data_IF_686411252868
#
_entry.id   IF_686411252868
#
_cell.length_a   1.000
_cell.length_b   1.000
_cell.length_c   1.000
_cell.angle_alpha   90.00
_cell.angle_beta   90.00
_cell.angle_gamma   90.00
#
_symmetry.space_group_name_H-M   'P 1'
#
loop_
_entity.id
_entity.type
_entity.pdbx_description
1 polymer ?
#
# COMPACT_ATOMS: atom_id res chain seq x y z
N UNK A 1 0.63 13.82 35.87
CA UNK A 1 -0.12 13.07 34.81
C UNK A 1 1.06 12.25 34.64
N UNK A 2 1.46 11.25 35.23
CA UNK A 2 2.56 10.23 34.95
C UNK A 2 2.77 9.83 33.96
N UNK A 3 3.53 9.90 32.94
CA UNK A 3 4.63 9.63 31.60
C UNK A 3 3.86 8.18 31.02
N UNK A 4 3.77 6.92 31.92
CA UNK A 4 3.11 6.10 31.65
C UNK A 4 1.52 5.64 31.17
N UNK A 5 0.94 6.76 31.93
CA UNK A 5 -0.92 7.24 31.74
C UNK A 5 -0.54 7.86 30.23
N UNK A 6 0.04 8.69 29.81
CA UNK A 6 0.61 9.20 28.77
C UNK A 6 0.47 8.18 27.34
N UNK A 7 1.45 7.25 27.44
CA UNK A 7 1.53 6.15 26.84
C UNK A 7 0.32 5.33 26.52
N UNK A 8 -0.06 4.93 27.62
CA UNK A 8 -1.54 4.21 27.09
C UNK A 8 -2.08 4.55 26.52
N UNK A 9 -2.44 6.36 26.70
CA UNK A 9 -3.68 6.93 25.95
C UNK A 9 -3.33 7.04 24.74
N UNK A 10 -1.81 7.15 24.01
CA UNK A 10 -1.64 6.84 22.91
C UNK A 10 -1.56 5.63 21.98
N UNK A 11 -1.10 4.73 22.72
CA UNK A 11 -1.58 3.45 22.33
C UNK A 11 -3.33 3.12 22.23
N UNK A 12 -3.96 3.98 22.78
CA UNK A 12 -5.11 3.19 22.64
C UNK A 12 -6.11 3.99 21.47
N UNK A 13 -5.51 5.77 21.78
CA UNK A 13 -5.76 6.30 20.57
C UNK A 13 -5.32 5.36 18.80
N UNK A 14 -3.85 5.08 18.92
CA UNK A 14 -3.41 3.79 17.89
C UNK A 14 -4.10 3.50 17.61
N UNK A 15 -5.07 2.29 18.52
CA UNK A 15 -5.24 0.78 18.20
C UNK A 15 -7.46 1.32 17.63
N UNK A 16 -7.66 2.42 18.20
CA UNK A 16 -8.91 3.04 17.74
C UNK A 16 -8.84 3.75 16.30
N UNK A 17 -8.05 4.24 15.65
CA UNK A 17 -7.78 4.81 14.37
C UNK A 17 -7.48 3.14 13.82
N UNK A 18 -6.62 2.24 14.42
CA UNK A 18 -6.27 1.35 13.42
C UNK A 18 -7.47 0.84 12.87
N UNK A 19 -8.87 0.28 13.67
CA UNK A 19 -9.22 -0.16 13.83
C UNK A 19 -10.42 0.40 12.99
N UNK A 20 -10.27 1.97 12.92
CA UNK A 20 -11.12 2.73 11.92
C UNK A 20 -10.61 3.00 10.83
N UNK A 21 -9.74 2.53 10.04
CA UNK A 21 -8.70 2.53 8.90
C UNK A 21 -8.87 0.96 8.44
N UNK A 22 -9.42 0.01 9.30
CA UNK A 22 -9.66 -1.58 8.58
C UNK A 22 -10.83 -1.25 8.49
N UNK A 23 -11.74 -0.82 8.74
CA UNK A 23 -13.66 -0.94 8.87
C UNK A 23 -13.77 -0.30 7.59
N UNK A 24 -13.15 1.03 7.62
CA UNK A 24 -13.91 2.28 6.83
C UNK A 24 -13.45 2.20 5.35
N UNK A 25 -14.50 2.55 4.58
CA UNK A 25 -14.06 1.79 2.87
C UNK A 25 -13.16 3.38 2.65
N UNK A 26 -12.65 2.87 1.68
CA UNK A 26 -11.15 3.75 0.95
C UNK A 26 -11.49 4.87 0.57
N UNK A 27 -12.73 5.29 0.11
CA UNK A 27 -13.08 6.71 -0.34
C UNK A 27 -13.47 7.42 0.69
N UNK A 28 -13.25 6.64 2.24
CA UNK A 28 -13.99 7.86 3.57
C UNK A 28 -12.85 7.35 4.23
N UNK A 29 -11.50 7.43 3.55
CA UNK A 29 -10.02 7.40 4.75
C UNK A 29 -9.52 8.84 5.24
N UNK A 30 -9.75 9.98 4.67
CA UNK A 30 -9.46 11.26 4.44
C UNK A 30 -9.97 11.79 5.96
N UNK A 31 -10.96 10.76 6.86
CA UNK A 31 -11.68 11.55 8.12
C UNK A 31 -10.77 11.25 9.08
N UNK A 32 -9.44 10.03 8.76
CA UNK A 32 -8.69 9.76 10.00
C UNK A 32 -7.46 10.74 9.90
N UNK A 33 -7.06 11.48 8.49
CA UNK A 33 -5.70 12.10 8.21
C UNK A 33 -5.51 13.12 9.63
N UNK A 34 -6.34 13.87 9.97
CA UNK A 34 -6.09 15.24 10.88
C UNK A 34 -5.88 14.25 11.95
N UNK A 35 -6.25 13.24 12.35
CA UNK A 35 -6.14 12.86 13.84
C UNK A 35 -5.36 11.97 14.21
N UNK A 36 -4.62 10.97 12.89
CA UNK A 36 -3.57 10.28 12.45
C UNK A 36 -1.93 11.44 12.83
N UNK A 37 -1.96 12.57 12.13
CA UNK A 37 -1.28 13.74 12.41
C UNK A 37 -1.60 14.51 13.39
N UNK A 38 -2.45 14.22 14.42
CA UNK A 38 -2.59 14.95 15.58
C UNK A 38 -1.58 13.95 16.70
N UNK A 39 -2.00 12.41 16.37
CA UNK A 39 -1.42 11.46 17.18
C UNK A 39 0.32 11.41 16.93
N UNK A 40 0.57 11.80 15.70
CA UNK A 40 1.93 11.62 14.78
C UNK A 40 2.67 12.75 15.61
N UNK A 41 1.92 13.92 15.68
CA UNK A 41 2.88 14.71 16.42
C UNK A 41 3.19 14.75 17.68
N UNK A 42 2.03 14.30 18.34
CA UNK A 42 2.10 14.28 20.04
C UNK A 42 3.06 13.19 20.27
N UNK A 43 2.99 11.89 19.54
CA UNK A 43 3.66 10.91 19.59
C UNK A 43 5.32 10.77 19.81
N UNK A 44 5.91 11.77 18.56
CA UNK A 44 6.94 12.37 18.00
C UNK A 44 7.85 13.72 19.23
N UNK A 45 6.30 14.13 19.59
CA UNK A 45 6.87 15.24 20.70
C UNK A 45 7.17 14.65 21.61
N UNK A 46 6.67 13.68 22.65
CA UNK A 46 6.59 12.90 23.29
C UNK A 46 8.31 12.14 23.50
N UNK A 47 8.27 11.27 22.06
CA UNK A 47 9.79 10.49 21.76
C UNK A 47 10.71 11.41 21.87
N UNK A 48 11.10 12.71 21.63
CA UNK A 48 12.00 13.52 22.25
C UNK A 48 12.34 13.47 23.74
N UNK A 49 11.00 14.06 24.24
CA UNK A 49 11.44 13.83 25.68
C UNK A 49 11.85 13.02 26.45
N UNK A 50 11.40 11.48 26.00
CA UNK A 50 11.65 10.32 26.64
C UNK A 50 12.99 10.02 25.98
N UNK A 51 13.27 10.11 25.20
CA UNK A 51 15.07 9.71 25.02
C UNK A 51 15.95 10.83 25.83
N UNK A 52 15.43 12.48 25.65
CA UNK A 52 16.27 12.90 26.80
C UNK A 52 16.28 12.82 27.90
N UNK A 53 15.38 12.50 28.64
CA UNK A 53 15.04 11.72 29.91
C UNK A 53 16.04 10.41 30.41
N UNK A 54 16.07 9.73 29.08
CA UNK A 54 16.98 8.55 29.35
C UNK A 54 18.17 8.71 29.24
N UNK A 55 18.71 9.56 28.44
CA UNK A 55 20.10 9.87 27.93
C UNK A 55 20.34 10.24 29.01
N UNK A 56 19.74 11.75 30.06
CA UNK A 56 20.33 12.05 31.26
C UNK A 56 20.58 11.30 32.11
N UNK A 57 19.09 10.47 32.23
CA UNK A 57 19.04 9.55 33.42
C UNK A 57 20.43 8.09 33.15
N UNK A 58 20.94 8.05 32.19
CA UNK A 58 22.04 7.08 32.19
C UNK A 58 23.50 7.71 31.98
N UNK A 59 23.51 9.11 31.72
CA UNK A 59 24.88 9.84 32.06
C UNK A 59 25.08 9.81 33.52
N UNK A 60 23.83 10.35 34.19
CA UNK A 60 23.87 10.45 35.42
C UNK A 60 24.47 9.54 35.91
N UNK A 61 24.03 8.21 36.15
CA UNK A 61 24.26 7.00 36.12
C UNK A 61 25.73 6.88 36.29
N UNK A 62 26.53 6.91 34.85
CA UNK A 62 27.95 6.87 34.46
C UNK A 62 28.41 7.58 35.24
N UNK A 63 28.42 8.82 35.40
CA UNK A 63 29.03 9.88 36.07
C UNK A 63 29.03 10.03 37.83
N UNK A 64 27.84 9.29 38.01
CA UNK A 64 27.36 9.14 39.67
C UNK A 64 28.00 7.70 40.35
N UNK A 65 28.24 6.78 39.09
CA UNK A 65 29.04 5.56 39.72
C UNK A 65 29.89 5.29 39.02
N UNK A 66 31.58 5.11 39.43
CA UNK A 66 32.59 4.67 38.80
C UNK A 66 32.13 2.99 38.56
N UNK A 67 32.98 2.64 37.73
CA UNK A 67 32.59 0.94 37.24
C UNK A 67 32.63 0.09 38.38
N UNK A 68 33.29 0.47 39.52
CA UNK A 68 33.59 -0.50 40.72
C UNK A 68 32.16 -0.55 41.18
N UNK A 69 31.92 0.46 41.60
CA UNK A 69 30.44 1.13 42.09
C UNK A 69 29.26 0.56 41.25
N UNK A 70 29.65 0.30 40.14
CA UNK A 70 28.37 -0.04 39.35
C UNK A 70 28.23 -1.95 39.16
N UNK A 71 28.98 -2.18 39.52
CA UNK A 71 29.29 -3.50 39.72
C UNK A 71 29.00 -4.00 41.39
N UNK A 72 29.43 -3.37 42.36
CA UNK A 72 29.69 -3.87 43.76
C UNK A 72 28.63 -3.03 44.73
N UNK A 73 27.51 -2.39 44.45
CA UNK A 73 27.32 -1.60 45.04
C UNK A 73 25.40 -1.58 45.29
N UNK A 74 24.84 -1.52 46.06
CA UNK A 74 23.47 -1.87 46.22
C UNK A 74 22.56 -0.73 45.50
N UNK A 75 23.44 0.38 45.51
CA UNK A 75 22.86 2.18 45.65
C UNK A 75 23.09 2.28 43.89
N UNK A 76 24.10 1.42 43.19
CA UNK A 76 23.98 2.06 42.06
C UNK A 76 22.63 1.20 41.49
N UNK A 77 22.68 -0.36 41.47
CA UNK A 77 21.63 -0.93 41.56
C UNK A 77 20.33 -0.72 41.51
N UNK A 78 20.33 -0.07 42.50
CA UNK A 78 18.88 0.15 42.46
C UNK A 78 18.44 1.81 42.21
N UNK A 79 19.77 3.00 41.90
CA UNK A 79 19.22 3.92 40.89
C UNK A 79 18.80 3.20 39.22
N UNK A 80 19.57 2.33 38.77
CA UNK A 80 19.19 2.03 37.95
C UNK A 80 18.18 1.11 37.38
N UNK A 81 17.71 0.34 38.27
CA UNK A 81 16.38 -0.38 38.00
C UNK A 81 15.33 1.01 38.36
N UNK A 82 15.21 2.00 39.14
CA UNK A 82 14.25 3.00 39.44
C UNK A 82 14.23 3.61 38.56
N UNK A 83 15.18 4.52 37.93
CA UNK A 83 15.32 5.59 37.23
C UNK A 83 16.08 5.25 35.60
N UNK A 84 16.87 4.58 35.27
CA UNK A 84 17.47 4.45 33.77
C UNK A 84 16.50 3.14 33.53
N UNK A 85 15.96 2.13 34.06
CA UNK A 85 15.25 1.13 33.34
C UNK A 85 14.05 1.21 33.17
N UNK A 86 13.13 1.78 33.72
CA UNK A 86 11.70 2.30 33.54
C UNK A 86 11.98 3.65 32.17
N UNK A 87 12.66 4.40 32.22
CA UNK A 87 12.74 5.12 31.20
C UNK A 87 13.26 4.82 30.14
N UNK A 88 13.99 3.80 29.68
CA UNK A 88 14.41 3.01 28.60
C UNK A 88 13.29 2.34 27.95
N UNK A 89 12.40 1.65 28.95
CA UNK A 89 11.15 0.74 28.69
C UNK A 89 10.19 1.80 27.68
N UNK A 90 9.97 3.20 28.54
CA UNK A 90 9.12 3.79 28.02
C UNK A 90 9.95 4.22 26.46
N UNK A 91 11.04 4.67 26.80
CA UNK A 91 11.59 5.43 25.48
C UNK A 91 11.26 4.46 24.03
N UNK A 92 11.50 2.98 24.45
CA UNK A 92 11.22 2.01 23.98
C UNK A 92 10.02 1.16 23.04
N UNK A 93 8.92 1.49 23.73
CA UNK A 93 7.57 1.78 23.57
C UNK A 93 7.10 2.74 22.80
N UNK A 94 7.61 3.98 23.34
CA UNK A 94 7.15 5.14 22.08
C UNK A 94 7.69 5.50 21.22
N UNK A 95 8.96 4.45 21.14
CA UNK A 95 9.61 4.83 19.62
C UNK A 95 9.13 3.91 18.42
N UNK A 96 8.94 2.15 19.24
CA UNK A 96 8.19 1.32 18.40
C UNK A 96 6.34 1.89 18.49
N UNK A 97 5.80 2.89 18.93
CA UNK A 97 4.46 3.60 18.58
C UNK A 97 4.81 4.50 17.42
N UNK A 98 5.39 5.70 17.79
CA UNK A 98 5.76 6.70 16.38
C UNK A 98 6.09 5.20 14.73
N UNK A 99 6.97 4.54 15.06
CA UNK A 99 7.10 3.56 14.08
C UNK A 99 5.24 3.08 13.23
N UNK A 100 4.99 3.24 14.32
CA UNK A 100 3.54 2.31 13.47
C UNK A 100 2.49 3.61 13.32
N UNK A 101 2.39 4.00 14.07
CA UNK A 101 1.58 5.06 13.58
C UNK A 101 2.19 6.33 11.99
N UNK A 102 3.62 6.16 11.88
CA UNK A 102 3.51 6.89 10.81
C UNK A 102 3.22 5.61 9.66
N UNK A 103 3.68 4.63 9.84
CA UNK A 103 3.00 3.13 9.00
C UNK A 103 1.61 3.52 8.35
N UNK A 104 1.06 3.99 9.50
CA UNK A 104 -0.78 3.55 9.44
C UNK A 104 -1.04 5.22 8.75
N UNK A 105 -0.51 6.54 9.20
CA UNK A 105 -0.71 7.38 8.60
C UNK A 105 -0.36 7.38 7.28
N UNK A 106 1.05 7.15 7.04
CA UNK A 106 1.98 6.87 5.26
C UNK A 106 0.65 5.97 4.03
N UNK A 107 0.28 5.07 4.47
CA UNK A 107 -0.70 3.95 4.28
C UNK A 107 -2.36 4.60 4.51
N UNK A 108 -2.79 5.45 4.79
CA UNK A 108 -4.10 6.30 4.78
C UNK A 108 -3.66 7.15 3.82
N UNK A 109 -2.57 8.05 3.52
CA UNK A 109 -2.00 9.18 2.91
C UNK A 109 -2.15 8.58 1.84
N UNK A 110 -1.80 7.23 1.23
CA UNK A 110 -1.76 6.67 -0.03
C UNK A 110 -3.09 6.12 -0.20
N UNK A 111 -3.67 5.59 0.84
CA UNK A 111 -4.82 5.20 0.46
C UNK A 111 -6.25 6.36 -0.02
N UNK A 112 -5.91 7.63 0.40
CA UNK A 112 -6.62 9.02 0.05
C UNK A 112 -6.54 9.31 -1.32
N UNK A 113 -5.42 8.88 -1.81
CA UNK A 113 -4.95 9.55 -3.05
C UNK A 113 -5.90 9.26 -4.13
N UNK A 114 -6.51 9.73 -4.86
CA UNK A 114 -7.09 9.57 -5.84
C UNK A 114 -6.60 8.71 -6.96
N UNK A 115 -5.22 8.51 -7.12
CA UNK A 115 -4.77 7.93 -7.65
C UNK A 115 -3.29 6.86 -6.94
N UNK A 116 -3.31 6.11 -6.84
CA UNK A 116 -2.25 4.89 -6.46
C UNK A 116 -1.66 3.99 -7.75
N UNK A 117 -0.12 4.27 -6.95
CA UNK A 117 0.59 2.75 -8.22
C UNK A 117 1.31 2.38 -7.14
N UNK A 118 1.15 0.71 -7.52
CA UNK A 118 2.50 -0.22 -6.59
C UNK A 118 3.85 -0.45 -7.76
N UNK A 119 4.12 -0.74 -7.47
CA UNK A 119 5.36 -1.53 -8.34
C UNK A 119 5.91 -2.92 -7.57
N UNK A 120 6.37 -3.89 -8.34
CA UNK A 120 6.96 -4.87 -7.90
C UNK A 120 8.08 -5.37 -8.65
N UNK A 121 9.73 -5.62 -8.22
CA UNK A 121 10.48 -6.42 -8.97
C UNK A 121 10.52 -7.10 -9.42
N UNK A 122 11.16 -7.68 -10.56
CA UNK A 122 11.09 -9.06 -11.22
C UNK A 122 10.02 -9.96 -11.10
N UNK A 123 8.79 -9.33 -10.98
CA UNK A 123 7.55 -10.17 -10.75
C UNK A 123 6.63 -9.14 -11.12
N UNK A 124 5.13 -9.54 -11.04
CA UNK A 124 3.75 -9.00 -11.28
C UNK A 124 3.51 -8.01 -9.91
N UNK A 125 2.45 -7.12 -9.82
CA UNK A 125 1.65 -6.95 -9.10
C UNK A 125 0.13 -6.66 -9.26
N UNK A 126 -1.00 -6.84 -8.92
CA UNK A 126 -2.00 -6.06 -9.09
C UNK A 126 -2.84 -5.83 -8.02
N UNK A 127 -3.79 -4.95 -8.18
CA UNK A 127 -4.83 -4.45 -7.47
C UNK A 127 -5.99 -4.72 -7.89
N UNK A 128 -6.83 -5.17 -6.93
CA UNK A 128 -8.68 -5.32 -6.94
C UNK A 128 -8.98 -4.35 -5.82
N UNK A 129 -10.11 -3.13 -6.85
CA UNK A 129 -11.40 -2.70 -5.65
C UNK A 129 -12.32 -3.23 -5.16
N UNK A 130 -12.80 -3.92 -4.13
CA UNK A 130 -13.91 -4.20 -3.63
C UNK A 130 -14.66 -3.43 -3.80
N UNK A 131 -15.79 -3.17 -4.49
CA UNK A 131 -16.75 -2.37 -4.00
C UNK A 131 -17.58 -2.43 -2.49
N UNK A 132 -17.80 -3.74 -2.77
CA UNK A 132 -18.61 -4.28 -0.96
C UNK A 132 -17.56 -3.89 -0.14
N UNK A 133 -16.92 -3.71 0.51
CA UNK A 133 -16.42 -3.93 1.86
C UNK A 133 -15.44 -2.48 1.19
N UNK A 134 -15.29 -1.68 0.14
CA UNK A 134 -14.52 -0.65 -0.05
C UNK A 134 -13.27 -0.45 0.28
N UNK A 135 -12.50 -2.22 -0.27
CA UNK A 135 -11.15 -2.04 -0.11
C UNK A 135 -10.29 -2.32 -1.00
N UNK A 136 -9.17 -1.92 -1.37
CA UNK A 136 -8.43 -2.73 -2.44
C UNK A 136 -7.52 -4.34 -1.76
N UNK A 137 -7.58 -4.56 -2.67
CA UNK A 137 -6.74 -6.09 -2.68
C UNK A 137 -5.44 -5.85 -3.46
N UNK A 138 -4.46 -6.19 -2.70
CA UNK A 138 -2.97 -6.01 -3.73
C UNK A 138 -2.65 -7.77 -3.20
N UNK A 139 -1.98 -8.21 -4.49
CA UNK A 139 -0.99 -9.59 -4.58
C UNK A 139 0.11 -9.77 -5.36
N UNK A 140 1.47 -9.85 -4.94
CA UNK A 140 2.44 -9.14 -5.65
C UNK A 140 2.96 -11.35 -6.01
N UNK A 141 3.47 -11.50 -7.59
CA UNK A 141 3.56 -12.62 -8.00
C UNK A 141 4.75 -13.16 -8.50
N UNK A 142 6.40 -13.40 -7.48
CA UNK A 142 7.61 -13.08 -8.60
C UNK A 142 7.72 -14.03 -9.21
N UNK A 143 8.91 -13.86 -10.43
CA UNK A 143 8.93 -14.46 -11.85
C UNK A 143 7.80 -15.56 -12.52
N UNK A 144 6.97 -14.45 -12.55
CA UNK A 144 5.54 -15.24 -12.98
C UNK A 144 4.14 -13.87 -13.49
N UNK A 145 3.43 -13.67 -13.91
CA UNK A 145 2.11 -12.95 -13.77
C UNK A 145 1.31 -12.99 -12.73
N UNK A 146 0.54 -12.43 -11.96
CA UNK A 146 -0.72 -12.17 -11.57
C UNK A 146 -1.61 -11.19 -11.99
N UNK A 147 -2.79 -11.58 -11.72
CA UNK A 147 -4.54 -10.72 -12.04
C UNK A 147 -5.42 -11.00 -11.23
N UNK A 148 -5.83 -10.02 -10.81
CA UNK A 148 -7.26 -10.45 -9.97
C UNK A 148 -8.32 -9.19 -10.64
N UNK A 149 -9.63 -9.68 -10.36
CA UNK A 149 -10.87 -9.20 -11.19
C UNK A 149 -11.93 -9.43 -9.89
N UNK A 150 -12.81 -8.28 -9.64
CA UNK A 150 -13.87 -8.44 -8.59
C UNK A 150 -15.12 -8.55 -9.60
N UNK A 151 -15.50 -9.91 -8.88
CA UNK A 151 -16.74 -10.35 -9.78
C UNK A 151 -17.82 -10.02 -9.13
N UNK A 152 -18.89 -9.02 -9.55
CA UNK A 152 -20.01 -8.41 -9.19
C UNK A 152 -20.88 -9.37 -9.06
N UNK A 153 -20.95 -10.82 -9.55
CA UNK A 153 -22.02 -11.70 -9.22
C UNK A 153 -21.98 -12.47 -8.06
N UNK A 154 -20.70 -13.18 -8.00
CA UNK A 154 -20.10 -13.47 -6.29
C UNK A 154 -19.82 -12.81 -5.23
N UNK A 155 -20.07 -11.57 -5.98
CA UNK A 155 -19.20 -10.70 -4.76
C UNK A 155 -17.75 -10.94 -4.35
N UNK A 156 -16.84 -11.47 -5.18
CA UNK A 156 -15.47 -12.26 -4.43
C UNK A 156 -14.71 -11.93 -5.81
N UNK A 157 -13.31 -11.26 -5.01
CA UNK A 157 -12.20 -11.18 -6.12
C UNK A 157 -11.40 -12.45 -6.64
N UNK A 158 -11.52 -12.72 -7.91
CA UNK A 158 -10.94 -13.59 -8.41
C UNK A 158 -9.73 -13.35 -9.06
N UNK A 159 -8.61 -14.59 -8.82
CA UNK A 159 -7.22 -14.32 -9.23
C UNK A 159 -6.53 -15.23 -9.60
N UNK A 160 -5.52 -14.75 -10.98
CA UNK A 160 -5.13 -16.11 -11.55
C UNK A 160 -3.95 -15.81 -11.60
N UNK A 161 -2.68 -16.61 -11.81
CA UNK A 161 -1.28 -16.88 -11.63
C UNK A 161 -0.74 -17.36 -13.06
N UNK A 162 0.40 -17.31 -13.41
CA UNK A 162 0.84 -17.96 -14.52
C UNK A 162 2.58 -17.96 -14.10
N UNK A 163 3.08 -19.16 -14.38
CA UNK A 163 4.64 -19.01 -14.22
C UNK A 163 5.11 -18.54 -15.76
N UNK A 164 5.96 -17.54 -16.05
CA UNK A 164 6.78 -17.33 -17.37
C UNK A 164 5.43 -17.30 -18.42
N UNK A 165 4.03 -16.53 -18.00
CA UNK A 165 3.00 -16.27 -19.11
C UNK A 165 2.70 -15.04 -18.27
N UNK A 166 2.10 -14.28 -19.34
CA UNK A 166 1.22 -13.11 -18.87
C UNK A 166 -0.16 -13.59 -18.59
N UNK A 167 -1.19 -13.12 -17.62
CA UNK A 167 -2.49 -13.40 -17.23
C UNK A 167 -2.70 -12.51 -17.18
N UNK A 168 -4.30 -12.20 -18.02
CA UNK A 168 -4.95 -10.88 -17.09
C UNK A 168 -6.47 -11.25 -17.42
N UNK A 169 -6.66 -10.82 -16.56
CA UNK A 169 -8.64 -10.87 -16.46
C UNK A 169 -9.49 -9.76 -17.10
N UNK A 170 -10.64 -10.18 -16.97
CA UNK A 170 -11.56 -8.94 -17.66
C UNK A 170 -13.20 -9.21 -16.92
N UNK A 171 -13.56 -8.28 -16.61
CA UNK A 171 -15.53 -9.22 -15.89
C UNK A 171 -16.22 -8.41 -17.20
N UNK A 172 -16.70 -9.82 -17.86
CA UNK A 172 -17.76 -9.22 -18.97
C UNK A 172 -18.81 -9.13 -18.68
N UNK A 173 -19.39 -8.26 -18.21
CA UNK A 173 -20.86 -7.52 -17.76
C UNK A 173 -22.29 -8.68 -18.66
N UNK A 174 -22.31 -8.63 -19.96
CA UNK A 174 -23.13 -9.43 -20.95
C UNK A 174 -22.86 -11.19 -20.39
N UNK A 175 -22.20 -11.47 -19.92
CA UNK A 175 -22.32 -13.20 -20.03
C UNK A 175 -21.98 -13.03 -18.52
N UNK A 176 -21.90 -11.92 -17.43
CA UNK A 176 -21.52 -12.42 -16.57
C UNK A 176 -20.77 -13.54 -15.74
N UNK A 177 -19.58 -13.25 -16.23
CA UNK A 177 -18.44 -14.08 -15.55
C UNK A 177 -17.16 -13.33 -15.92
N UNK A 178 -16.22 -13.80 -15.35
CA UNK A 178 -14.84 -13.18 -15.79
C UNK A 178 -14.03 -14.11 -16.74
N UNK A 179 -13.92 -13.31 -17.55
CA UNK A 179 -13.42 -14.13 -18.62
C UNK A 179 -11.61 -13.76 -18.36
N UNK A 180 -10.45 -14.79 -18.67
CA UNK A 180 -9.24 -15.06 -18.57
C UNK A 180 -8.32 -15.02 -19.90
N UNK A 181 -7.19 -14.20 -19.96
CA UNK A 181 -6.33 -14.82 -21.20
C UNK A 181 -4.76 -14.82 -20.74
N UNK A 182 -4.29 -15.90 -21.39
CA UNK A 182 -2.67 -16.27 -20.88
C UNK A 182 -2.01 -15.81 -22.34
N UNK A 183 -0.76 -15.04 -22.36
CA UNK A 183 -0.01 -15.52 -23.04
C UNK A 183 1.24 -15.73 -22.49
N UNK A 184 2.04 -16.86 -23.23
CA UNK A 184 3.60 -17.77 -22.95
C UNK A 184 4.19 -16.32 -23.13
N UNK A 185 5.77 -16.09 -22.71
CA UNK A 185 6.72 -14.95 -23.12
C UNK A 185 6.37 -14.16 -23.67
N UNK A 186 5.43 -12.73 -22.58
CA UNK A 186 5.05 -11.98 -23.38
C UNK A 186 3.66 -11.50 -21.98
N UNK A 187 3.23 -10.28 -22.22
CA UNK A 187 2.79 -9.44 -21.71
C UNK A 187 1.13 -9.71 -22.35
N UNK A 188 -0.54 -10.10 -21.39
CA UNK A 188 -0.99 -9.52 -22.22
C UNK A 188 -2.53 -8.84 -21.61
N UNK A 189 -3.11 -7.80 -21.93
CA UNK A 189 -4.16 -6.99 -21.56
C UNK A 189 -5.75 -7.26 -22.03
N UNK A 190 -6.32 -7.03 -21.21
CA UNK A 190 -7.60 -7.06 -21.74
C UNK A 190 -8.58 -5.62 -21.37
N UNK A 191 -9.79 -5.20 -22.24
CA UNK A 191 -10.25 -4.11 -22.05
C UNK A 191 -11.37 -4.50 -22.14
N UNK A 192 -12.83 -4.08 -21.10
CA UNK A 192 -14.06 -3.90 -21.85
C UNK A 192 -14.52 -2.91 -22.70
N UNK A 193 -14.98 -2.97 -23.62
CA UNK A 193 -15.39 -1.86 -24.79
C UNK A 193 -16.68 -2.27 -24.29
N UNK A 194 -17.21 -0.93 -23.93
CA UNK A 194 -19.20 -1.03 -23.67
C UNK A 194 -19.94 -0.67 -24.84
N UNK A 195 -19.28 0.39 -25.83
CA UNK A 195 -19.91 0.18 -27.45
C UNK A 195 -19.82 -1.00 -28.07
N UNK A 196 -18.83 -1.89 -27.85
CA UNK A 196 -19.26 -3.04 -28.56
C UNK A 196 -19.74 -4.00 -27.91
N UNK A 197 -19.81 -3.93 -26.51
CA UNK A 197 -20.56 -4.59 -25.78
C UNK A 197 -19.49 -6.48 -25.80
N UNK A 198 -18.31 -6.24 -25.70
CA UNK A 198 -17.43 -7.29 -25.83
C UNK A 198 -15.95 -6.87 -25.34
N UNK A 199 -14.95 -7.56 -24.89
CA UNK A 199 -13.42 -7.69 -24.43
C UNK A 199 -12.63 -7.44 -25.91
N UNK A 200 -11.81 -6.73 -25.63
CA UNK A 200 -10.86 -6.76 -26.48
C UNK A 200 -9.33 -7.09 -25.92
N UNK A 201 -8.87 -7.89 -26.38
CA UNK A 201 -7.61 -8.18 -26.11
C UNK A 201 -5.95 -8.46 -27.15
N UNK A 202 -5.03 -7.52 -26.22
CA UNK A 202 -4.17 -7.70 -27.03
C UNK A 202 -2.94 -8.26 -26.15
N UNK A 203 -2.17 -8.85 -26.60
CA UNK A 203 -0.55 -9.29 -26.67
C UNK A 203 0.41 -8.90 -26.73
N UNK A 204 1.76 -8.75 -26.12
CA UNK A 204 3.03 -8.53 -26.51
C UNK A 204 3.77 -9.18 -26.31
N UNK A 205 5.03 -9.62 -27.02
CA UNK A 205 6.03 -10.86 -26.91
C UNK A 205 7.16 -10.16 -26.17
N UNK A 206 7.69 -10.54 -25.11
CA UNK A 206 8.78 -10.06 -24.65
C UNK A 206 8.26 -8.21 -23.96
N UNK A 207 7.32 -8.19 -23.75
CA UNK A 207 7.07 -6.63 -23.04
C UNK A 207 6.14 -6.51 -22.37
N UNK A 208 5.76 -5.94 -21.41
CA UNK A 208 4.22 -5.38 -20.60
C UNK A 208 3.63 -4.58 -21.80
N UNK A 209 2.58 -5.03 -21.57
CA UNK A 209 1.09 -4.09 -21.95
C UNK A 209 0.21 -3.60 -21.65
N UNK A 210 -0.38 -2.46 -21.83
CA UNK A 210 -1.46 -1.69 -20.89
C UNK A 210 -2.54 -1.32 -22.19
N UNK A 211 -3.83 -1.43 -21.80
CA UNK A 211 -4.96 -0.84 -22.28
C UNK A 211 -6.12 0.17 -22.16
N UNK A 212 -6.57 1.01 -22.46
CA UNK A 212 -7.54 2.01 -21.93
C UNK A 212 -8.59 2.10 -22.42
N UNK A 213 -10.08 1.67 -22.23
CA UNK A 213 -10.69 2.80 -23.21
C UNK A 213 -10.81 3.97 -23.62
N UNK A 214 -11.13 4.48 -24.24
CA UNK A 214 -11.13 6.41 -24.55
C UNK A 214 -12.96 6.53 -24.07
N UNK A 215 -13.63 6.93 -23.83
CA UNK A 215 -15.27 7.40 -23.87
C UNK A 215 -14.71 8.47 -24.85
N UNK A 216 -14.54 9.09 -25.34
CA UNK A 216 -14.28 10.11 -26.44
C UNK A 216 -14.22 9.30 -27.75
N UNK A 217 -13.75 8.72 -27.95
CA UNK A 217 -13.69 8.31 -29.50
C UNK A 217 -13.98 7.00 -29.42
N UNK A 218 -14.43 5.97 -28.28
CA UNK A 218 -15.00 5.14 -28.31
C UNK A 218 -14.39 3.52 -28.84
N UNK A 219 -12.90 4.10 -28.58
CA UNK A 219 -11.72 3.01 -29.25
C UNK A 219 -11.20 2.69 -27.89
N UNK A 220 -10.29 1.29 -28.18
CA UNK A 220 -9.05 1.14 -26.71
C UNK A 220 -7.99 1.64 -27.46
N UNK A 221 -7.18 2.39 -26.64
CA UNK A 221 -5.55 2.97 -26.63
C UNK A 221 -5.12 1.75 -25.98
N UNK A 222 -3.86 1.53 -27.07
CA UNK A 222 -2.79 0.39 -26.39
C UNK A 222 -1.11 0.77 -26.26
N UNK A 223 -0.70 1.07 -25.16
CA UNK A 223 1.22 0.94 -24.84
C UNK A 223 1.21 -0.41 -24.77
N UNK A 224 2.95 -0.40 -25.24
CA UNK A 224 3.62 -1.68 -24.97
C UNK A 224 4.95 -0.78 -24.51
N UNK A 225 5.53 -1.95 -23.49
CA UNK A 225 6.79 -1.12 -22.84
C UNK A 225 7.78 -2.58 -22.52
N UNK A 226 8.63 -2.15 -23.55
CA UNK A 226 9.99 -3.48 -23.97
C UNK A 226 10.51 -4.10 -22.56
N UNK A 227 10.92 -3.43 -21.65
CA UNK A 227 11.12 -3.65 -20.19
C UNK A 227 10.63 -3.56 -19.38
N UNK A 228 9.60 -3.16 -18.92
CA UNK A 228 8.77 -3.08 -18.00
C UNK A 228 7.06 -3.10 -18.07
N UNK A 229 6.59 -2.91 -16.27
CA UNK A 229 4.97 -2.76 -16.49
C UNK A 229 4.45 -1.52 -17.21
N UNK A 230 3.64 -1.54 -17.83
CA UNK A 230 2.75 -0.34 -18.36
C UNK A 230 1.32 -0.11 -17.62
N UNK A 231 0.52 0.45 -17.88
CA UNK A 231 -0.44 0.65 -16.90
C UNK A 231 -1.10 2.49 -17.47
N UNK A 232 -2.28 2.58 -18.05
CA UNK A 232 -2.78 3.74 -18.08
C UNK A 232 -4.42 3.73 -17.22
N UNK A 233 -4.79 4.95 -17.50
CA UNK A 233 -5.86 5.90 -17.24
C UNK A 233 -6.53 6.63 -17.71
N UNK A 234 -7.68 6.87 -18.28
CA UNK A 234 -8.50 7.60 -18.77
C UNK A 234 -8.70 8.89 -17.62
N UNK A 235 -7.83 10.70 -18.07
CA UNK A 235 -8.13 11.77 -17.50
C UNK A 235 -8.67 12.13 -17.51
N UNK A 236 -10.21 12.44 -16.96
CA UNK A 236 -11.75 13.37 -17.68
C UNK A 236 -11.12 14.45 -17.36
N UNK A 237 -10.76 15.12 -16.33
CA UNK A 237 -10.38 16.41 -16.14
C UNK A 237 -9.46 17.26 -17.50
N UNK A 238 -8.26 16.53 -18.14
CA UNK A 238 -7.50 16.79 -19.48
C UNK A 238 -8.59 16.30 -20.51
N UNK A 239 -9.02 15.07 -20.31
CA UNK A 239 -9.58 14.35 -21.76
C UNK A 239 -8.82 13.64 -22.61
N UNK A 240 -7.52 13.05 -21.86
CA UNK A 240 -6.40 12.32 -22.23
C UNK A 240 -6.37 10.82 -21.72
N UNK A 241 -5.55 10.37 -22.14
CA UNK A 241 -5.06 9.13 -22.01
C UNK A 241 -3.88 9.23 -21.11
N UNK A 242 -3.89 9.16 -19.80
CA UNK A 242 -2.00 8.87 -19.36
C UNK A 242 -1.62 7.59 -18.73
N UNK A 243 -0.15 7.66 -19.29
CA UNK A 243 0.46 6.21 -19.52
C UNK A 243 1.34 6.17 -17.65
N UNK A 244 1.69 5.46 -17.01
CA UNK A 244 2.62 5.06 -16.21
C UNK A 244 3.52 3.41 -16.19
N UNK A 245 4.88 4.00 -16.84
CA UNK A 245 6.01 3.02 -17.04
C UNK A 245 6.89 2.42 -15.87
N UNK A 246 7.41 1.60 -15.75
CA UNK A 246 7.99 1.02 -14.66
C UNK A 246 8.91 0.49 -15.63
N UNK A 247 10.26 0.62 -15.65
CA UNK A 247 11.43 -0.43 -16.39
C UNK A 247 11.89 -1.67 -14.98
N UNK A 248 11.56 -2.76 -15.39
CA UNK A 248 12.14 -3.72 -14.71
C UNK A 248 11.24 -4.15 -13.56
N UNK A 249 9.80 -3.52 -13.45
CA UNK A 249 9.02 -3.99 -12.66
C UNK A 249 7.52 -4.16 -13.16
N UNK A 250 6.49 -5.33 -12.81
CA UNK A 250 5.48 -5.05 -12.80
C UNK A 250 4.59 -3.64 -12.07
N UNK A 251 3.84 -3.31 -12.25
CA UNK A 251 2.77 -1.91 -11.74
C UNK A 251 1.48 -2.34 -12.05
N UNK A 252 0.46 -2.12 -11.01
CA UNK A 252 -0.74 -2.08 -10.50
C UNK A 252 -1.39 -0.63 -10.26
N UNK A 253 -2.28 0.13 -11.00
CA UNK A 253 -2.83 1.27 -10.58
C UNK A 253 -4.21 1.15 -10.15
N UNK A 254 -4.27 2.06 -8.92
CA UNK A 254 -6.07 2.32 -8.60
C UNK A 254 -6.20 3.66 -8.67
N UNK A 255 -7.47 3.90 -9.64
CA UNK A 255 -7.50 5.39 -10.07
C UNK A 255 -8.87 5.55 -9.64
N UNK A 256 -9.26 6.39 -8.41
CA UNK A 256 -10.82 6.96 -8.45
C UNK A 256 -11.32 7.68 -9.60
N UNK A 257 -12.44 6.70 -10.57
CA UNK A 257 -13.13 7.54 -11.04
C UNK A 257 -14.67 8.33 -10.91
N UNK A 258 -14.42 8.99 -10.76
CA UNK A 258 -15.37 10.43 -10.58
C UNK A 258 -17.38 10.40 -11.08
N UNK A 259 -16.78 9.63 -12.55
CA UNK A 259 -18.21 9.66 -13.21
C UNK A 259 -18.80 8.12 -12.66
N UNK A 260 -17.79 7.62 -12.62
CA UNK A 260 -18.76 5.80 -11.62
C UNK A 260 -18.56 5.82 -10.46
N UNK A 261 -18.38 6.92 -10.11
CA UNK A 261 -17.87 7.00 -8.57
C UNK A 261 -17.37 5.65 -7.64
N UNK A 262 -16.57 5.40 -8.18
CA UNK A 262 -15.69 4.01 -7.81
C UNK A 262 -14.12 3.86 -8.18
N UNK A 263 -13.32 2.92 -7.74
CA UNK A 263 -12.20 2.85 -8.42
C UNK A 263 -11.97 2.13 -9.31
N UNK A 264 -11.22 2.88 -10.43
CA UNK A 264 -10.95 1.52 -11.18
C UNK A 264 -10.00 0.80 -11.41
N UNK A 265 -9.03 -0.11 -11.46
CA UNK A 265 -7.98 -1.09 -11.20
C UNK A 265 -7.21 -1.63 -12.70
N UNK A 266 -5.97 -1.95 -12.58
CA UNK A 266 -5.55 -2.51 -13.79
C UNK A 266 -4.08 -2.68 -13.21
N UNK A 267 -3.24 -3.69 -14.15
CA UNK A 267 -1.65 -3.88 -13.93
C UNK A 267 -1.61 -4.62 -15.48
N UNK A 268 -0.27 -4.53 -14.95
CA UNK A 268 0.62 -4.94 -16.08
C UNK A 268 1.80 -5.86 -15.07
N UNK A 269 2.47 -6.75 -15.97
CA UNK A 269 3.26 -7.47 -15.52
C UNK A 269 4.46 -6.86 -16.21
N UNK A 270 5.72 -7.07 -15.44
CA UNK A 270 6.64 -6.51 -16.43
C UNK A 270 7.78 -8.18 -16.82
N UNK A 271 8.25 -7.87 -17.84
CA UNK A 271 8.76 -9.16 -18.99
C UNK A 271 10.24 -8.67 -18.51
N UNK A 272 10.77 -10.06 -17.89
CA UNK A 272 12.37 -9.85 -17.83
C UNK A 272 12.78 -11.09 -18.47
N UNK A 273 13.27 -10.20 -19.97
CA UNK A 273 14.13 -11.38 -20.81
C UNK A 273 15.43 -11.31 -19.93
N UNK A 274 15.62 -13.32 -20.13
CA UNK A 274 16.78 -13.70 -19.24
C UNK A 274 17.94 -14.02 -20.65
N UNK A 275 18.74 -12.54 -20.16
CA UNK A 275 19.93 -12.10 -20.80
C UNK A 275 21.25 -13.36 -21.30
#
# INVERSE_FOLDING_TARGET
MSTESTIDLQYNTYQQLYFQHQTIRREHQGILLESLQNLKHNVNSCLIDDKRRYENAKETFYHKFNIFKRIFTHTASQYKNSSVVPLKQIYQQRKYLSTKVLQLFNETTFETSPIETRTHWNGSIAVVYNPITGRAEWKQYRHGAIHGVFNPITHTIEWEEGFQTGVYGVFNPKLNIVEWKKFYKGGVHGVYNPALDTIEWQTSFHSGIGGVYNPLTKEIEWKTSVYGGVVGYFDYETQTIKWIERWHHGIALISWDSTTNNYITTASCGWYGDN
#
